data_IF_700251467340
#
_entry.id   IF_700251467340
#
_cell.length_a   1.000
_cell.length_b   1.000
_cell.length_c   1.000
_cell.angle_alpha   90.00
_cell.angle_beta   90.00
_cell.angle_gamma   90.00
#
_symmetry.space_group_name_H-M   'P 1'
#
loop_
_entity.id
_entity.type
_entity.pdbx_description
1 polymer ?
#
# COMPACT_ATOMS: atom_id res chain seq x y z
N UNK A 1 20.89 7.49 -2.30
CA UNK A 1 20.34 6.73 -3.88
C UNK A 1 19.85 7.21 -4.81
N UNK A 2 20.04 8.76 -4.95
CA UNK A 2 19.80 9.97 -5.62
C UNK A 2 20.81 9.77 -6.76
N UNK A 3 22.41 9.27 -6.65
CA UNK A 3 23.56 9.00 -7.16
C UNK A 3 22.86 8.23 -8.38
N UNK A 4 21.98 7.41 -8.29
CA UNK A 4 21.90 6.33 -9.73
C UNK A 4 20.65 7.19 -10.63
N UNK A 5 20.17 7.96 -10.72
CA UNK A 5 18.78 8.50 -11.42
C UNK A 5 18.39 7.36 -12.00
N UNK A 6 17.69 6.54 -11.07
CA UNK A 6 16.81 5.44 -11.39
C UNK A 6 15.55 5.25 -11.53
N UNK A 7 14.95 6.77 -10.69
CA UNK A 7 13.77 7.50 -10.72
C UNK A 7 13.58 8.51 -12.02
N UNK A 8 12.93 8.46 -13.26
CA UNK A 8 12.54 9.58 -13.31
C UNK A 8 12.31 11.06 -13.19
N UNK A 9 11.64 10.47 -11.81
CA UNK A 9 10.45 12.04 -11.67
C UNK A 9 11.51 12.10 -9.88
N UNK A 10 11.61 13.01 -9.22
CA UNK A 10 12.38 13.13 -7.79
C UNK A 10 11.21 12.75 -7.00
N UNK A 11 11.92 11.76 -6.23
CA UNK A 11 11.90 11.26 -4.81
C UNK A 11 11.48 12.35 -3.85
N UNK A 12 10.11 12.25 -3.43
CA UNK A 12 9.19 13.65 -2.79
C UNK A 12 8.94 13.26 -1.12
N UNK A 13 9.67 12.14 -0.64
CA UNK A 13 9.40 11.82 0.15
C UNK A 13 10.01 12.25 1.43
N UNK A 14 8.58 12.78 2.33
CA UNK A 14 9.73 13.47 3.82
C UNK A 14 9.90 12.55 4.47
N UNK A 15 11.23 12.80 5.63
CA UNK A 15 11.93 12.38 6.22
C UNK A 15 11.70 13.69 7.68
N UNK A 16 11.10 13.09 8.72
CA UNK A 16 11.08 13.82 9.65
C UNK A 16 10.60 13.04 11.24
N UNK A 17 11.15 13.74 12.36
CA UNK A 17 10.62 13.04 13.48
C UNK A 17 9.50 12.59 13.82
N UNK A 18 8.85 11.67 14.65
CA UNK A 18 7.68 11.31 14.82
C UNK A 18 7.09 12.53 16.17
N UNK A 19 6.09 13.00 16.36
CA UNK A 19 5.57 13.98 16.86
C UNK A 19 4.06 13.29 17.64
N UNK A 20 3.14 13.03 16.89
CA UNK A 20 1.97 12.70 17.55
C UNK A 20 0.89 12.11 16.00
N UNK A 21 -0.12 10.88 16.11
CA UNK A 21 -0.62 10.00 15.55
C UNK A 21 -2.07 9.90 16.44
N UNK A 22 -2.96 10.51 15.46
CA UNK A 22 -4.90 10.57 16.48
C UNK A 22 -5.11 9.48 14.76
N UNK A 23 -5.74 8.72 15.87
CA UNK A 23 -6.68 6.68 15.11
C UNK A 23 -7.75 7.59 14.88
N UNK A 24 -7.48 7.02 13.19
CA UNK A 24 -8.86 7.24 12.10
C UNK A 24 -10.18 6.47 12.87
N UNK A 25 -11.18 6.83 12.22
CA UNK A 25 -12.84 6.13 12.90
C UNK A 25 -12.60 4.58 12.66
N UNK A 26 -13.52 3.52 13.69
CA UNK A 26 -13.33 2.26 13.38
C UNK A 26 -13.62 1.85 12.14
N UNK A 27 -14.23 2.46 11.25
CA UNK A 27 -15.04 2.02 9.63
C UNK A 27 -13.48 1.85 8.70
N UNK A 28 -12.50 2.44 9.24
CA UNK A 28 -11.34 2.64 8.15
C UNK A 28 -10.35 1.49 8.62
N UNK A 29 -10.47 0.79 9.92
CA UNK A 29 -9.66 0.20 10.21
C UNK A 29 -9.87 -1.45 9.42
N UNK A 30 -9.59 -1.90 8.93
CA UNK A 30 -9.52 -3.36 7.54
C UNK A 30 -10.48 -2.80 6.85
N UNK A 31 -10.40 -1.89 6.42
CA UNK A 31 -11.52 -1.79 5.18
C UNK A 31 -11.12 -2.38 4.23
N UNK A 32 -10.66 -2.50 3.41
CA UNK A 32 -10.53 -4.05 2.21
C UNK A 32 -11.01 -4.86 2.54
N UNK A 33 -10.76 -5.40 3.90
CA UNK A 33 -11.43 -7.22 4.14
C UNK A 33 -12.52 -7.03 4.56
N UNK A 34 -13.07 -5.71 5.26
CA UNK A 34 -14.63 -5.84 5.18
C UNK A 34 -15.49 -5.01 4.12
N UNK A 35 -14.95 -4.62 3.05
CA UNK A 35 -15.70 -3.90 2.42
C UNK A 35 -15.30 -4.25 1.16
N UNK A 36 -14.73 -5.61 0.12
CA UNK A 36 -13.76 -6.04 -0.65
C UNK A 36 -14.95 -5.88 -2.03
N UNK A 37 -16.24 -5.70 -2.06
CA UNK A 37 -16.64 -5.43 -2.91
C UNK A 37 -17.23 -3.86 -3.52
N UNK A 38 -16.75 -2.94 -2.49
CA UNK A 38 -16.76 -1.75 -2.98
C UNK A 38 -15.88 -1.56 -4.25
N UNK A 39 -16.34 -0.59 -5.15
CA UNK A 39 -15.65 -0.33 -6.70
C UNK A 39 -13.75 0.16 -6.02
N UNK A 40 -13.42 0.89 -5.15
CA UNK A 40 -12.54 1.45 -5.37
C UNK A 40 -11.60 0.00 -4.61
N UNK A 41 -11.97 -1.02 -4.08
CA UNK A 41 -11.28 -1.84 -3.53
C UNK A 41 -11.17 -2.84 -4.72
N UNK A 42 -12.22 -3.33 -5.25
CA UNK A 42 -12.35 -4.08 -7.15
C UNK A 42 -11.05 -3.63 -7.45
N UNK A 43 -11.13 -1.78 -8.20
CA UNK A 43 -10.56 -1.54 -9.38
C UNK A 43 -9.01 -1.13 -8.65
N UNK A 44 -9.00 -0.74 -7.71
CA UNK A 44 -7.60 -0.20 -7.29
C UNK A 44 -6.55 -1.39 -6.84
N UNK A 45 -7.30 -1.71 -5.72
CA UNK A 45 -6.45 -3.21 -4.67
C UNK A 45 -6.44 -4.26 -4.77
N UNK A 46 -7.54 -4.92 -5.36
CA UNK A 46 -7.66 -6.15 -5.25
C UNK A 46 -6.54 -6.60 -7.05
N UNK A 47 -6.53 -5.88 -7.93
CA UNK A 47 -5.23 -6.11 -9.00
C UNK A 47 -3.82 -5.57 -8.53
N UNK A 48 -3.73 -5.17 -7.25
CA UNK A 48 -2.69 -4.36 -6.86
C UNK A 48 -1.93 -6.01 -5.56
N UNK A 49 -3.13 -6.78 -5.16
CA UNK A 49 -2.84 -7.80 -4.85
C UNK A 49 -2.71 -9.15 -5.54
N UNK A 50 -3.61 -9.24 -6.11
CA UNK A 50 -3.02 -10.89 -7.15
C UNK A 50 -1.92 -10.43 -7.75
N UNK A 51 -1.58 -9.13 -8.24
CA UNK A 51 -0.02 -8.87 -8.67
C UNK A 51 1.19 -9.48 -7.99
N UNK A 52 0.40 -8.62 -6.29
CA UNK A 52 1.64 -8.99 -5.76
C UNK A 52 1.56 -11.06 -5.31
N UNK A 53 0.52 -11.44 -5.01
CA UNK A 53 0.49 -13.09 -5.23
C UNK A 53 1.45 -14.06 -5.94
N UNK A 54 0.91 -13.01 -7.43
CA UNK A 54 1.97 -13.70 -8.56
C UNK A 54 3.00 -13.56 -8.39
N UNK A 55 3.38 -12.56 -8.40
CA UNK A 55 5.11 -12.33 -8.32
C UNK A 55 5.73 -12.88 -7.18
N UNK A 56 5.27 -13.60 -6.05
CA UNK A 56 6.09 -13.58 -4.56
C UNK A 56 5.52 -14.78 -4.34
N UNK A 57 4.48 -15.63 -5.17
CA UNK A 57 3.78 -17.01 -4.90
C UNK A 57 5.15 -18.11 -4.02
N UNK A 58 6.35 -17.97 -4.41
CA UNK A 58 7.07 -18.78 -3.50
C UNK A 58 7.55 -18.44 -2.47
N UNK A 59 7.55 -16.96 -1.85
CA UNK A 59 7.86 -16.26 -0.57
C UNK A 59 6.28 -16.50 0.39
N UNK A 60 5.48 -16.98 -0.38
CA UNK A 60 4.08 -16.69 0.57
C UNK A 60 4.34 -17.93 1.60
N UNK A 61 4.49 -18.08 2.70
CA UNK A 61 3.81 -19.34 3.46
C UNK A 61 2.50 -19.73 3.77
N UNK A 62 2.09 -20.33 3.21
CA UNK A 62 0.42 -20.94 3.62
C UNK A 62 0.43 -21.04 4.94
#
# INVERSE_FOLDING_TARGET
>A
MTKKKIWENPIVTEIVPFTEFYVAEDYHHNYYNNNTDQPYCRFVITPKIEKFKKIFADKIAE
#
